data_IF_266711955886
#
_entry.id   IF_266711955886
#
_cell.length_a   1.000
_cell.length_b   1.000
_cell.length_c   1.000
_cell.angle_alpha   90.00
_cell.angle_beta   90.00
_cell.angle_gamma   90.00
#
_symmetry.space_group_name_H-M   'P 1'
#
loop_
_entity.id
_entity.type
_entity.pdbx_description
1 polymer ?
#
# COMPACT_ATOMS: atom_id res chain seq x y z
N UNK A 1 2.76 -61.41 43.56
CA UNK A 1 3.39 -61.41 45.14
C UNK A 1 4.12 -60.13 45.61
N UNK A 2 3.10 -60.00 45.89
CA UNK A 2 3.63 -59.53 47.52
C UNK A 2 4.36 -58.71 47.66
N UNK A 3 3.89 -57.73 48.32
CA UNK A 3 3.23 -57.14 49.74
C UNK A 3 3.87 -55.64 49.85
N UNK A 4 3.21 -54.66 50.68
CA UNK A 4 2.95 -54.19 51.77
C UNK A 4 3.64 -53.54 52.00
N UNK A 5 3.08 -51.96 52.31
CA UNK A 5 2.44 -51.41 53.38
C UNK A 5 3.20 -50.56 54.36
N UNK A 6 2.83 -49.73 55.11
CA UNK A 6 2.59 -48.73 56.43
C UNK A 6 3.47 -48.11 56.51
N UNK A 7 3.81 -47.07 57.39
CA UNK A 7 2.68 -46.24 58.35
C UNK A 7 3.32 -44.87 58.77
N UNK A 8 2.61 -44.06 58.93
CA UNK A 8 1.80 -43.33 59.95
C UNK A 8 2.90 -42.77 60.64
N UNK A 9 2.70 -41.47 61.20
CA UNK A 9 2.05 -40.52 61.85
C UNK A 9 2.58 -39.38 62.39
N UNK A 10 2.13 -38.52 62.54
CA UNK A 10 1.41 -37.69 63.59
C UNK A 10 2.25 -36.33 64.52
N UNK A 11 2.37 -35.12 64.33
CA UNK A 11 1.91 -34.56 65.40
C UNK A 11 2.66 -33.89 66.10
N UNK A 12 2.31 -32.44 66.11
CA UNK A 12 1.40 -31.67 66.66
C UNK A 12 2.33 -30.37 67.38
N UNK A 13 2.05 -29.13 67.50
CA UNK A 13 2.00 -27.67 68.72
C UNK A 13 3.32 -27.42 68.84
N UNK A 14 3.49 -25.86 68.45
CA UNK A 14 3.22 -25.23 69.45
C UNK A 14 3.82 -24.27 69.70
N UNK A 15 3.63 -23.00 69.69
CA UNK A 15 3.50 -21.64 70.24
C UNK A 15 4.89 -20.66 69.74
N UNK A 16 3.94 -19.63 69.20
CA UNK A 16 3.75 -18.16 69.72
C UNK A 16 5.24 -17.23 70.26
N UNK A 17 5.54 -16.95 69.37
CA UNK A 17 6.72 -15.77 69.87
C UNK A 17 6.12 -14.18 68.64
N UNK A 18 5.70 -13.42 69.44
CA UNK A 18 5.25 -11.83 69.01
C UNK A 18 7.04 -11.38 68.97
N UNK A 19 6.72 -10.87 67.52
CA UNK A 19 8.12 -9.77 67.77
C UNK A 19 7.59 -8.35 66.49
N UNK A 20 7.36 -7.78 67.56
CA UNK A 20 6.75 -6.01 66.84
C UNK A 20 8.37 -6.16 66.11
N UNK A 21 8.82 -6.30 64.91
CA UNK A 21 9.39 -5.66 63.82
C UNK A 21 9.02 -4.54 63.20
N UNK A 22 9.32 -3.07 63.75
CA UNK A 22 8.69 -2.31 62.92
C UNK A 22 9.65 -2.08 61.48
N UNK A 23 9.79 -2.59 60.31
CA UNK A 23 10.73 -1.95 59.29
C UNK A 23 10.08 -1.22 58.58
N UNK A 24 10.40 0.10 58.67
CA UNK A 24 9.96 0.79 57.50
C UNK A 24 10.32 0.55 55.94
N UNK A 25 9.50 0.09 55.17
CA UNK A 25 9.36 -0.13 54.06
C UNK A 25 9.64 1.02 53.23
N UNK A 26 10.74 0.91 52.22
CA UNK A 26 11.25 1.69 51.16
C UNK A 26 9.79 1.50 50.29
N UNK A 27 9.10 1.97 50.20
CA UNK A 27 8.09 2.19 49.50
C UNK A 27 8.70 2.45 47.51
N UNK A 28 9.52 1.41 47.08
CA UNK A 28 9.87 2.16 45.85
C UNK A 28 8.41 1.73 45.29
N UNK A 29 8.33 3.18 44.73
CA UNK A 29 7.07 3.69 43.63
C UNK A 29 7.17 2.72 42.83
N UNK A 30 6.61 1.91 42.89
CA UNK A 30 6.18 1.92 41.01
C UNK A 30 5.67 3.23 40.46
N UNK A 31 6.55 3.43 39.42
CA UNK A 31 6.18 4.00 38.36
C UNK A 31 5.11 3.56 37.82
N UNK A 32 3.53 3.73 38.21
CA UNK A 32 2.92 3.30 37.35
C UNK A 32 2.90 4.09 36.27
N UNK A 33 2.93 3.59 35.00
CA UNK A 33 3.28 4.29 33.70
C UNK A 33 1.47 5.02 34.02
N UNK A 34 1.69 5.91 33.84
CA UNK A 34 0.87 6.78 33.56
C UNK A 34 0.08 7.23 32.20
N UNK A 35 -0.27 6.08 31.98
CA UNK A 35 -1.64 6.55 30.41
C UNK A 35 -0.58 6.34 29.22
N UNK A 36 0.23 5.24 29.18
CA UNK A 36 -0.37 4.44 27.74
C UNK A 36 -2.12 4.49 27.05
N UNK A 37 -2.46 5.68 26.58
CA UNK A 37 -3.70 5.40 26.28
C UNK A 37 -3.52 4.24 25.25
N UNK A 38 -4.46 3.34 25.23
CA UNK A 38 -4.56 1.86 24.87
C UNK A 38 -5.26 2.68 22.96
N UNK A 39 -3.61 2.38 22.10
CA UNK A 39 -4.41 2.25 20.71
C UNK A 39 -5.00 1.08 20.40
N UNK A 40 -5.56 1.84 19.47
CA UNK A 40 -6.75 0.88 18.45
C UNK A 40 -6.14 0.45 17.41
N UNK A 41 -5.76 -1.42 17.33
CA UNK A 41 -5.37 -2.19 16.24
C UNK A 41 -6.18 -1.93 15.22
N UNK A 42 -5.54 -1.29 13.89
CA UNK A 42 -5.87 -1.07 12.55
C UNK A 42 -5.34 -1.99 11.42
N UNK A 43 -6.03 -2.79 10.89
CA UNK A 43 -5.10 -3.86 9.54
C UNK A 43 -5.39 -3.02 8.48
N UNK A 44 -3.95 -2.83 7.58
CA UNK A 44 -4.20 -2.15 6.75
C UNK A 44 -3.58 -3.34 5.45
N UNK A 45 -4.39 -3.36 4.42
CA UNK A 45 -3.74 -4.78 3.59
C UNK A 45 -3.90 -3.53 2.29
N UNK A 46 -2.19 -3.73 2.05
CA UNK A 46 -1.34 -2.81 1.05
C UNK A 46 -1.80 -4.16 -0.63
N UNK A 47 -1.90 -3.42 -1.30
CA UNK A 47 -1.79 -4.06 -2.83
C UNK A 47 -0.61 -4.38 -3.23
N UNK A 48 0.56 -3.91 -2.84
CA UNK A 48 1.97 -4.72 -3.48
C UNK A 48 3.30 -3.81 -1.87
N UNK A 49 4.11 -4.36 -1.71
CA UNK A 49 4.95 -3.92 -1.27
C UNK A 49 6.08 -3.01 -1.93
N UNK A 50 5.83 -1.77 -2.29
CA UNK A 50 6.71 -0.84 -3.31
C UNK A 50 7.48 0.35 -2.83
N UNK A 51 8.14 0.94 -2.88
CA UNK A 51 8.88 2.45 -2.36
C UNK A 51 7.96 3.55 -3.27
N UNK A 52 7.14 2.79 -4.35
CA UNK A 52 5.79 3.69 -4.37
C UNK A 52 5.04 4.09 -4.15
N UNK A 53 5.39 3.52 -2.48
CA UNK A 53 3.86 4.51 -1.34
C UNK A 53 4.96 4.54 -0.04
N UNK A 54 6.25 5.17 -0.64
CA UNK A 54 7.24 5.78 0.57
C UNK A 54 6.14 6.49 1.38
N UNK A 55 5.50 7.57 0.96
CA UNK A 55 5.03 8.46 1.84
C UNK A 55 4.41 7.54 3.33
N UNK A 56 3.33 6.27 3.12
CA UNK A 56 2.41 5.49 3.67
C UNK A 56 3.43 4.40 4.51
N UNK A 57 4.86 4.38 4.09
CA UNK A 57 6.24 3.75 4.85
C UNK A 57 6.67 4.83 5.61
N UNK A 58 6.85 6.04 5.01
CA UNK A 58 7.35 7.29 6.53
C UNK A 58 6.35 7.37 7.34
N UNK A 59 5.27 7.47 7.24
CA UNK A 59 3.81 7.28 8.16
C UNK A 59 4.26 6.47 9.38
N UNK A 60 4.66 5.11 9.01
CA UNK A 60 4.63 4.11 9.90
C UNK A 60 6.21 4.27 10.44
N UNK A 61 7.35 4.42 9.59
CA UNK A 61 8.87 4.47 10.38
C UNK A 61 9.09 5.40 11.40
N UNK A 62 8.13 6.60 10.78
CA UNK A 62 8.24 7.80 11.89
C UNK A 62 7.38 7.69 12.91
N UNK A 63 7.05 6.75 12.90
CA UNK A 63 5.40 6.48 14.21
C UNK A 63 4.51 7.83 13.95
N UNK A 64 3.57 8.00 12.93
CA UNK A 64 2.81 9.12 13.16
C UNK A 64 1.14 8.46 13.46
N UNK A 65 1.30 6.95 12.76
CA UNK A 65 0.09 6.26 13.18
C UNK A 65 -0.09 6.13 14.78
N UNK A 66 0.99 5.71 15.12
CA UNK A 66 1.40 5.27 16.99
C UNK A 66 0.69 6.68 17.78
N UNK A 67 1.50 7.86 17.16
CA UNK A 67 1.55 9.15 17.73
C UNK A 67 -0.55 9.44 17.74
N UNK A 68 -1.07 9.23 16.70
CA UNK A 68 -2.49 9.21 16.26
C UNK A 68 -3.38 7.88 17.10
N UNK A 69 -3.10 7.69 17.92
CA UNK A 69 -3.36 6.33 18.71
C UNK A 69 -3.48 5.76 18.06
N UNK A 70 -3.11 4.95 16.59
CA UNK A 70 -3.34 3.51 16.14
C UNK A 70 -2.06 2.57 16.48
N UNK A 71 -2.73 1.08 16.63
CA UNK A 71 -1.59 0.26 16.64
C UNK A 71 -1.64 -0.64 15.12
N UNK A 72 -0.48 -0.24 14.15
CA UNK A 72 -0.98 -0.37 12.71
C UNK A 72 -0.66 -2.02 12.38
N UNK A 73 -1.13 -2.88 11.88
CA UNK A 73 -0.97 -4.11 11.47
C UNK A 73 -1.14 -4.20 9.61
N UNK A 74 0.60 -3.71 8.95
CA UNK A 74 0.03 -3.92 7.55
C UNK A 74 0.75 -5.46 6.79
N UNK A 75 -0.19 -5.84 6.00
CA UNK A 75 -0.12 -6.95 5.25
C UNK A 75 -0.26 -6.29 3.74
N UNK A 76 0.76 -7.28 3.22
CA UNK A 76 0.74 -7.66 1.73
C UNK A 76 -0.37 -8.83 1.30
N UNK A 77 -1.43 -7.70 0.38
CA UNK A 77 -2.34 -9.19 -0.51
C UNK A 77 -1.76 -9.45 -1.90
N UNK A 78 -0.63 -8.52 -2.63
CA UNK A 78 0.02 -9.53 -3.49
C UNK A 78 -1.25 -8.87 -4.92
N UNK A 79 -2.11 -8.67 -4.95
CA UNK A 79 -3.59 -7.82 -5.67
C UNK A 79 -4.63 -7.65 -5.34
N UNK A 80 -5.09 -6.84 -6.37
CA UNK A 80 -6.47 -5.54 -6.16
C UNK A 80 -7.28 -6.25 -5.11
N UNK A 81 -8.25 -7.59 -5.85
CA UNK A 81 -8.92 -8.35 -5.71
C UNK A 81 -8.35 -9.38 -4.06
N UNK A 82 -7.64 -9.26 -3.89
CA UNK A 82 -7.04 -10.17 -2.55
C UNK A 82 -6.92 -9.24 -1.64
N UNK A 83 -6.67 -7.68 -1.70
CA UNK A 83 -6.89 -6.69 -0.84
C UNK A 83 -8.78 -6.53 -0.63
N UNK A 84 -9.22 -6.42 -1.36
CA UNK A 84 -10.44 -6.27 -1.27
C UNK A 84 -11.29 -7.27 -0.83
N UNK A 85 -11.04 -8.45 -1.03
CA UNK A 85 -11.55 -9.91 -0.17
C UNK A 85 -11.21 -9.71 1.18
N UNK A 86 -9.96 -9.22 1.33
CA UNK A 86 -9.71 -9.21 2.91
C UNK A 86 -10.64 -7.57 3.35
N UNK A 87 -10.82 -7.13 2.49
CA UNK A 87 -11.65 -5.76 3.50
C UNK A 87 -13.07 -6.22 3.02
N UNK A 88 -13.47 -7.00 2.31
CA UNK A 88 -14.85 -7.48 2.48
C UNK A 88 -15.19 -8.47 3.48
N UNK A 89 -14.55 -9.61 3.56
CA UNK A 89 -14.22 -10.51 4.61
C UNK A 89 -14.00 -9.65 6.66
N UNK A 90 -13.58 -8.37 6.31
CA UNK A 90 -13.11 -8.11 7.98
C UNK A 90 -11.84 -8.77 8.15
N UNK A 91 -10.98 -9.01 7.38
CA UNK A 91 -9.98 -9.14 7.97
C UNK A 91 -8.43 -8.19 7.70
N UNK A 92 -9.18 -7.11 6.97
CA UNK A 92 -8.68 -5.70 7.21
C UNK A 92 -9.80 -4.87 6.99
N UNK A 93 -9.43 -3.84 8.23
CA UNK A 93 -10.53 -2.15 8.45
C UNK A 93 -10.28 -1.76 7.24
N UNK A 94 -9.21 -1.76 6.66
CA UNK A 94 -8.30 -0.59 5.44
C UNK A 94 -7.83 -1.24 4.44
N UNK A 95 -8.25 -0.95 3.11
CA UNK A 95 -7.63 -1.66 1.71
C UNK A 95 -6.85 -0.35 0.82
N UNK A 96 -5.83 -0.35 0.78
CA UNK A 96 -5.17 0.09 -0.04
C UNK A 96 -4.26 -0.87 -1.79
N UNK A 97 -5.15 0.21 -2.64
CA UNK A 97 -5.19 -0.46 -4.32
C UNK A 97 -5.54 0.49 -4.97
N UNK A 98 -5.52 0.12 -6.18
CA UNK A 98 -6.37 0.88 -7.64
C UNK A 98 -7.54 1.36 -6.98
N UNK A 99 -8.57 2.54 -7.48
CA UNK A 99 -9.77 2.53 -6.93
C UNK A 99 -10.67 1.86 -7.85
N UNK A 100 -9.79 1.29 -9.05
CA UNK A 100 -11.17 0.35 -10.15
C UNK A 100 -11.46 -0.27 -8.82
N UNK A 101 -10.91 -1.09 -8.24
CA UNK A 101 -11.71 -2.20 -7.28
C UNK A 101 -12.95 -1.94 -5.90
N UNK A 102 -13.14 -0.56 -5.73
CA UNK A 102 -13.94 -0.32 -5.36
C UNK A 102 -15.44 -0.12 -6.35
N UNK A 103 -15.11 0.25 -7.50
CA UNK A 103 -16.24 0.65 -8.75
C UNK A 103 -16.66 -0.91 -9.13
N UNK A 104 -15.84 -1.41 -9.69
CA UNK A 104 -15.89 -3.11 -9.42
C UNK A 104 -16.47 -3.57 -8.75
N UNK A 105 -16.57 -3.45 -7.33
CA UNK A 105 -17.32 -4.19 -6.02
C UNK A 105 -18.74 -3.47 -5.78
N UNK A 106 -19.06 -2.22 -6.39
CA UNK A 106 -20.07 -1.19 -5.99
C UNK A 106 -20.60 -1.51 -7.49
N UNK A 107 -20.20 -1.97 -8.84
CA UNK A 107 -20.89 -2.32 -9.88
C UNK A 107 -21.51 -3.80 -9.95
N UNK A 108 -21.22 -4.65 -8.81
CA UNK A 108 -21.11 -6.14 -8.64
C UNK A 108 -22.37 -6.22 -7.55
N UNK A 109 -22.55 -4.89 -7.36
CA UNK A 109 -24.38 -5.01 -6.32
C UNK A 109 -23.75 -5.11 -4.43
N UNK A 110 -22.27 -5.45 -4.14
CA UNK A 110 -21.89 -5.53 -3.10
C UNK A 110 -22.83 -4.45 -1.66
N UNK A 111 -23.51 -4.86 -0.81
CA UNK A 111 -24.37 -4.10 0.30
C UNK A 111 -23.70 -3.38 1.27
N UNK A 112 -22.38 -3.47 1.62
CA UNK A 112 -21.34 -2.74 2.16
C UNK A 112 -20.42 -1.93 1.00
N UNK A 113 -20.38 -1.83 0.47
CA UNK A 113 -19.76 -1.09 -0.65
C UNK A 113 -18.83 -0.43 -0.24
N UNK A 114 -17.41 -0.15 -0.23
CA UNK A 114 -16.10 0.46 -0.16
C UNK A 114 -15.80 2.02 -0.18
N UNK A 115 -15.45 2.80 0.47
CA UNK A 115 -15.56 4.17 0.04
C UNK A 115 -14.04 4.63 0.37
N UNK A 116 -13.58 5.36 -0.73
CA UNK A 116 -12.22 6.15 -0.89
C UNK A 116 -12.16 7.08 -0.46
N UNK A 117 -11.31 6.92 0.34
CA UNK A 117 -11.57 8.31 1.32
C UNK A 117 -9.91 9.00 1.64
N UNK A 118 -8.69 8.56 1.02
CA UNK A 118 -7.61 9.22 0.70
C UNK A 118 -7.33 8.52 -0.75
N UNK A 119 -6.37 9.34 -1.27
CA UNK A 119 -5.31 9.08 -2.31
C UNK A 119 -4.00 9.41 -1.94
N UNK A 120 -3.16 8.61 -2.71
CA UNK A 120 -2.09 8.58 -2.23
C UNK A 120 -1.40 9.36 -3.83
N UNK A 121 -1.22 8.78 -4.65
CA UNK A 121 -0.38 8.23 -5.84
C UNK A 121 -1.63 9.17 -6.76
N UNK A 122 -1.11 10.02 -8.05
CA UNK A 122 -1.59 10.21 -8.92
C UNK A 122 -0.36 10.33 -10.08
N UNK A 123 -0.04 9.36 -10.34
CA UNK A 123 0.51 9.13 -11.41
C UNK A 123 1.03 7.67 -11.61
N UNK A 124 1.04 6.65 -12.45
CA UNK A 124 1.23 4.88 -12.41
C UNK A 124 2.70 5.27 -11.73
N UNK A 125 3.03 4.25 -10.86
CA UNK A 125 4.68 3.28 -10.61
C UNK A 125 5.05 2.73 -11.30
N UNK A 126 4.23 2.29 -12.47
CA UNK A 126 5.07 1.41 -12.99
C UNK A 126 6.37 2.19 -14.04
N UNK A 127 7.47 1.11 -14.64
CA UNK A 127 8.03 1.58 -15.66
C UNK A 127 7.84 0.08 -17.12
N UNK A 128 8.14 0.81 -18.38
CA UNK A 128 8.38 0.32 -19.40
C UNK A 128 9.96 -0.77 -19.01
N UNK A 129 10.34 -1.75 -19.08
CA UNK A 129 11.52 -2.40 -19.22
C UNK A 129 11.64 -3.05 -20.34
N UNK A 130 12.79 -2.59 -21.56
CA UNK A 130 13.28 -3.72 -22.65
C UNK A 130 14.27 -4.08 -22.38
N UNK A 131 14.53 -5.54 -23.15
CA UNK A 131 15.59 -6.14 -22.76
C UNK A 131 17.08 -5.80 -23.43
N UNK A 132 16.60 -4.54 -24.14
CA UNK A 132 18.22 -4.04 -24.89
C UNK A 132 17.78 -2.68 -24.67
N UNK A 133 18.94 -1.90 -25.02
CA UNK A 133 19.12 0.14 -24.71
C UNK A 133 18.34 0.55 -25.94
N UNK A 134 17.12 1.40 -25.53
CA UNK A 134 16.54 2.15 -26.38
C UNK A 134 16.48 3.55 -26.25
N UNK A 135 17.57 4.13 -26.68
CA UNK A 135 17.34 5.59 -26.50
C UNK A 135 16.55 6.55 -27.29
N UNK A 136 16.25 5.96 -28.27
CA UNK A 136 15.15 6.74 -29.03
C UNK A 136 13.63 6.06 -29.00
N UNK A 137 13.42 4.84 -28.04
CA UNK A 137 12.20 4.40 -28.08
C UNK A 137 10.96 5.38 -27.72
N UNK A 138 9.74 4.72 -28.80
CA UNK A 138 8.93 5.72 -28.58
C UNK A 138 7.59 4.21 -28.38
N UNK A 139 6.10 4.52 -28.30
CA UNK A 139 5.76 3.55 -27.96
C UNK A 139 4.99 2.98 -29.17
N UNK A 140 5.63 3.25 -30.58
CA UNK A 140 5.28 2.57 -32.16
C UNK A 140 6.13 1.21 -31.78
N UNK A 141 7.34 1.62 -30.82
CA UNK A 141 8.24 0.11 -30.77
C UNK A 141 7.44 -1.08 -30.66
N UNK A 142 6.41 -0.77 -29.54
CA UNK A 142 5.74 -1.88 -28.94
C UNK A 142 4.67 -2.79 -30.27
N UNK A 143 4.89 -2.20 -31.36
CA UNK A 143 3.71 -2.90 -32.79
C UNK A 143 4.51 -4.35 -32.60
N UNK A 144 3.92 -5.10 -32.97
CA UNK A 144 3.48 -6.96 -32.79
C UNK A 144 4.74 -7.32 -32.11
N UNK A 145 5.40 -6.65 -30.78
CA UNK A 145 6.04 -7.67 -29.88
C UNK A 145 5.24 -7.56 -28.75
N UNK A 146 6.33 -8.89 -27.64
CA UNK A 146 5.57 -9.46 -26.66
C UNK A 146 5.84 -8.60 -25.48
N UNK A 147 4.96 -8.32 -24.66
CA UNK A 147 4.92 -7.81 -23.32
C UNK A 147 4.19 -8.04 -22.19
N UNK A 148 4.88 -8.68 -21.07
CA UNK A 148 4.27 -8.51 -19.74
C UNK A 148 4.02 -7.54 -19.36
N UNK A 149 2.34 -7.40 -19.25
CA UNK A 149 1.54 -6.01 -19.02
C UNK A 149 0.63 -6.15 -17.63
N UNK A 150 0.81 -6.86 -17.24
CA UNK A 150 -0.01 -6.91 -15.92
C UNK A 150 -0.92 -7.66 -15.88
N UNK A 151 -1.81 -7.85 -14.85
CA UNK A 151 -3.21 -9.15 -14.88
C UNK A 151 -4.39 -7.94 -15.68
N UNK A 152 -4.85 -8.91 -16.36
CA UNK A 152 -6.31 -8.31 -17.00
C UNK A 152 -7.40 -7.65 -15.93
N UNK A 153 -7.67 -6.27 -15.79
CA UNK A 153 -8.38 -5.08 -15.07
C UNK A 153 -7.98 -4.29 -13.84
N UNK A 154 -6.50 -4.72 -14.38
CA UNK A 154 -5.96 -4.20 -12.77
C UNK A 154 -5.00 -2.42 -13.50
N UNK A 155 -4.71 -1.60 -12.50
CA UNK A 155 -4.72 -0.45 -12.99
C UNK A 155 -3.35 -0.61 -13.78
N UNK A 156 -2.21 -1.22 -13.41
CA UNK A 156 -0.84 -1.36 -14.20
C UNK A 156 -1.45 -1.60 -15.93
N UNK A 157 -2.24 -2.73 -16.18
CA UNK A 157 -2.36 -3.07 -17.63
C UNK A 157 -3.55 -1.68 -18.59
N UNK A 158 -4.69 -1.61 -17.76
CA UNK A 158 -5.33 -0.78 -17.85
C UNK A 158 -4.63 0.86 -18.32
N UNK A 159 -3.77 1.52 -16.90
CA UNK A 159 -2.58 2.41 -17.96
C UNK A 159 -1.56 2.53 -18.96
N UNK A 160 -1.22 1.22 -19.00
CA UNK A 160 -0.51 0.45 -20.08
C UNK A 160 -1.33 0.80 -21.52
N UNK A 161 -2.43 0.12 -21.39
CA UNK A 161 -3.40 0.16 -22.99
C UNK A 161 -3.78 1.58 -23.16
N UNK A 162 -4.16 2.53 -21.82
CA UNK A 162 -4.60 3.84 -21.95
C UNK A 162 -3.49 4.47 -22.56
N UNK A 163 -2.11 4.78 -22.13
CA UNK A 163 -1.04 4.87 -22.87
C UNK A 163 -0.12 5.16 -24.61
N UNK A 164 -1.04 3.45 -24.98
CA UNK A 164 -1.09 2.75 -26.09
C UNK A 164 -1.63 3.54 -27.39
N UNK A 165 -3.32 3.55 -26.41
CA UNK A 165 -4.42 4.71 -27.05
C UNK A 165 -4.11 5.90 -27.50
N UNK A 166 -3.46 6.76 -26.46
CA UNK A 166 -3.02 7.98 -26.29
C UNK A 166 -1.50 8.22 -27.57
N UNK A 167 -0.85 7.43 -27.99
CA UNK A 167 -0.07 7.33 -28.72
C UNK A 167 -0.63 6.74 -30.39
N UNK A 168 -2.51 6.46 -30.75
CA UNK A 168 -2.80 6.15 -31.67
C UNK A 168 -2.66 4.70 -31.81
N UNK A 169 -2.21 4.16 -31.06
CA UNK A 169 -1.47 2.60 -31.29
C UNK A 169 -3.25 1.39 -30.65
N UNK A 170 -3.87 0.71 -31.56
CA UNK A 170 -4.73 0.01 -30.78
C UNK A 170 -3.63 -1.26 -29.85
N UNK A 171 -4.56 -1.67 -28.11
CA UNK A 171 -3.72 -2.25 -27.79
C UNK A 171 -3.87 -3.84 -28.19
N UNK A 172 -4.22 -4.19 -29.55
CA UNK A 172 -4.64 -5.57 -30.31
C UNK A 172 -3.52 -5.47 -30.82
N UNK A 173 -2.50 -4.63 -31.52
CA UNK A 173 -1.67 -4.39 -31.95
C UNK A 173 -0.19 -5.00 -31.12
N UNK A 174 -0.33 -4.53 -30.25
CA UNK A 174 0.68 -5.20 -29.45
C UNK A 174 0.42 -6.82 -28.89
N UNK A 175 1.40 -7.75 -28.41
CA UNK A 175 0.90 -9.01 -27.75
C UNK A 175 0.82 -8.82 -26.10
N UNK A 176 0.07 -8.28 -25.72
CA UNK A 176 -0.01 -8.17 -23.75
C UNK A 176 0.04 -9.32 -23.44
N UNK A 177 0.74 -9.82 -22.18
CA UNK A 177 0.50 -11.17 -21.40
C UNK A 177 0.52 -10.69 -20.64
N UNK A 178 -1.36 -11.28 -19.94
CA UNK A 178 -2.35 -10.75 -18.99
C UNK A 178 -2.39 -11.94 -17.96
N UNK A 179 -1.33 -12.76 -18.12
CA UNK A 179 -1.60 -14.03 -16.89
C UNK A 179 -0.50 -14.34 -16.05
N UNK A 180 0.16 -13.51 -16.38
CA UNK A 180 1.25 -13.61 -15.03
C UNK A 180 1.38 -12.57 -13.72
N UNK A 181 0.94 -13.45 -12.73
CA UNK A 181 0.92 -12.57 -11.53
C UNK A 181 1.59 -11.45 -11.28
N UNK A 182 1.47 -10.50 -10.62
CA UNK A 182 1.67 -9.23 -10.82
C UNK A 182 3.59 -9.11 -9.64
N UNK A 183 3.76 -10.19 -9.06
CA UNK A 183 4.62 -10.45 -8.00
C UNK A 183 5.58 -11.16 -8.84
N UNK A 184 5.50 -11.96 -9.98
CA UNK A 184 5.94 -12.30 -11.08
C UNK A 184 6.82 -12.27 -12.28
N UNK A 185 5.98 -11.04 -12.40
CA UNK A 185 6.86 -10.72 -14.00
C UNK A 185 8.27 -10.16 -13.89
N UNK A 186 8.74 -9.81 -13.40
CA UNK A 186 10.16 -9.67 -13.47
C UNK A 186 11.15 -11.10 -13.67
N UNK A 187 10.25 -11.73 -12.66
CA UNK A 187 11.28 -13.13 -13.22
C UNK A 187 10.97 -13.65 -14.08
N UNK A 188 9.66 -13.63 -14.86
CA UNK A 188 9.10 -14.09 -16.16
C UNK A 188 10.27 -13.30 -16.72
N UNK A 189 10.06 -12.41 -16.92
CA UNK A 189 10.99 -11.27 -17.85
C UNK A 189 12.52 -11.65 -17.53
N UNK A 190 13.58 -11.57 -16.52
CA UNK A 190 14.70 -12.64 -16.14
C UNK A 190 14.72 -13.81 -16.87
N UNK A 191 13.75 -14.84 -17.07
CA UNK A 191 14.12 -16.31 -17.39
C UNK A 191 13.48 -15.84 -18.69
N UNK A 192 13.49 -15.07 -19.78
CA UNK A 192 13.67 -14.76 -21.09
C UNK A 192 12.61 -14.86 -21.70
N UNK A 193 11.15 -14.73 -20.67
CA UNK A 193 9.68 -14.29 -21.40
C UNK A 193 9.71 -12.75 -21.95
N UNK A 194 8.90 -12.67 -22.53
CA UNK A 194 8.69 -10.82 -23.40
C UNK A 194 9.39 -10.75 -23.96
N UNK A 195 9.44 -9.81 -24.85
CA UNK A 195 10.24 -8.58 -25.30
C UNK A 195 10.45 -7.14 -24.22
N UNK A 196 9.16 -7.15 -23.73
CA UNK A 196 9.17 -5.65 -22.50
C UNK A 196 8.22 -6.03 -21.31
N UNK A 197 8.48 -5.81 -20.49
CA UNK A 197 7.46 -5.74 -19.71
C UNK A 197 7.49 -4.96 -18.45
N UNK A 198 6.02 -4.59 -18.03
CA UNK A 198 5.73 -3.29 -17.17
C UNK A 198 6.11 -3.86 -15.67
N UNK A 199 6.51 -3.23 -15.18
CA UNK A 199 7.29 -3.39 -14.11
C UNK A 199 6.93 -2.23 -12.47
N UNK A 200 6.91 -2.36 -11.49
CA UNK A 200 7.28 -1.49 -10.61
C UNK A 200 8.54 -1.67 -9.74
N UNK A 201 8.80 -0.12 -9.15
CA UNK A 201 10.31 -0.36 -8.04
C UNK A 201 9.88 -1.50 -6.81
N UNK A 202 10.60 -1.86 -6.42
CA UNK A 202 12.20 -2.38 -6.77
C UNK A 202 12.11 -3.05 -8.41
N UNK A 203 11.74 -3.78 -8.54
CA UNK A 203 11.89 -4.51 -9.95
C UNK A 203 12.36 -4.34 -11.01
N UNK A 204 11.94 -2.92 -11.52
CA UNK A 204 12.55 -2.16 -13.01
C UNK A 204 14.04 -2.34 -12.45
N UNK A 205 14.06 -1.65 -11.28
CA UNK A 205 15.63 -1.56 -10.80
C UNK A 205 16.65 -2.43 -11.06
N UNK A 206 16.16 -3.40 -10.38
CA UNK A 206 17.01 -4.92 -10.17
C UNK A 206 16.98 -5.42 -11.73
N UNK A 207 16.00 -5.47 -12.63
CA UNK A 207 16.63 -5.85 -13.73
C UNK A 207 17.78 -4.75 -14.63
N UNK A 208 17.68 -3.90 -14.26
CA UNK A 208 18.48 -3.12 -15.13
C UNK A 208 19.69 -3.48 -13.94
N UNK A 209 20.01 -3.48 -12.91
CA UNK A 209 21.39 -4.55 -12.00
C UNK A 209 21.79 -5.63 -12.64
N UNK A 210 20.71 -6.68 -12.79
CA UNK A 210 20.99 -7.97 -13.58
C UNK A 210 21.77 -7.51 -14.82
N UNK A 211 21.33 -6.67 -15.23
CA UNK A 211 21.89 -6.25 -17.17
C UNK A 211 20.41 -7.43 -17.47
N UNK A 212 19.90 -7.65 -17.41
CA UNK A 212 19.24 -8.65 -17.96
C UNK A 212 17.60 -7.37 -18.82
N UNK A 213 17.59 -5.77 -18.33
CA UNK A 213 17.00 -5.33 -18.98
C UNK A 213 17.34 -3.74 -18.93
N UNK A 214 16.69 -2.75 -19.60
CA UNK A 214 16.59 -1.39 -19.59
C UNK A 214 14.98 -0.57 -19.21
N UNK A 215 15.42 -0.21 -18.47
CA UNK A 215 14.02 1.10 -18.27
C UNK A 215 14.14 2.01 -19.47
N UNK A 216 12.66 1.80 -20.30
CA UNK A 216 13.05 2.89 -21.74
C UNK A 216 11.58 3.75 -21.28
N UNK A 217 10.86 3.78 -20.63
CA UNK A 217 9.96 4.69 -20.47
C UNK A 217 9.09 5.01 -18.96
N UNK A 218 8.53 5.99 -18.34
CA UNK A 218 7.70 5.89 -16.94
C UNK A 218 6.52 6.07 -18.07
N UNK A 219 5.79 5.10 -17.02
CA UNK A 219 3.71 5.09 -17.34
C UNK A 219 3.64 6.14 -16.75
N UNK A 220 4.14 6.48 -15.43
CA UNK A 220 3.32 7.77 -14.67
C UNK A 220 3.63 9.19 -15.34
N UNK A 221 5.01 9.04 -16.41
CA UNK A 221 5.27 10.13 -16.75
C UNK A 221 4.14 10.27 -18.49
N UNK A 222 3.96 9.62 -18.54
CA UNK A 222 3.31 9.00 -19.78
C UNK A 222 2.13 8.80 -19.92
N UNK A 223 1.11 8.57 -19.16
CA UNK A 223 -0.28 8.52 -18.94
C UNK A 223 -1.10 9.67 -18.00
N UNK A 224 0.41 10.48 -17.89
CA UNK A 224 0.13 12.00 -17.17
C UNK A 224 -0.38 11.67 -15.37
N UNK A 225 -1.38 12.50 -15.30
CA UNK A 225 -2.28 12.40 -14.16
C UNK A 225 -3.25 11.18 -13.71
N UNK A 226 -3.22 10.19 -13.30
CA UNK A 226 -3.77 9.57 -13.38
C UNK A 226 -4.08 8.93 -11.53
N UNK A 227 -5.76 8.45 -10.81
CA UNK A 227 -5.54 8.14 -9.65
C UNK A 227 -5.09 7.15 -9.37
N UNK A 228 -4.49 6.56 -8.99
CA UNK A 228 -3.84 5.11 -9.62
C UNK A 228 -3.99 4.53 -8.16
N UNK A 229 -3.09 5.11 -6.68
CA UNK A 229 -4.16 4.04 -5.52
C UNK A 229 -4.36 4.74 -4.63
N UNK A 230 -5.29 4.68 -3.59
CA UNK A 230 -6.20 5.37 -2.94
C UNK A 230 -6.60 4.65 -1.69
N UNK A 231 -6.54 4.93 -0.70
CA UNK A 231 -7.64 4.21 0.94
C UNK A 231 -8.72 3.86 1.00
N UNK A 232 -9.34 2.74 0.46
CA UNK A 232 -11.08 2.48 1.11
C UNK A 232 -10.79 2.10 2.21
N UNK A 233 -12.33 1.71 2.80
CA UNK A 233 -13.00 1.15 3.88
C UNK A 233 -14.39 0.90 3.27
N UNK A 234 -14.93 -0.86 4.25
CA UNK A 234 -16.39 -0.66 4.41
C UNK A 234 -17.23 0.49 4.66
N UNK A 235 -18.25 1.01 3.75
CA UNK A 235 -19.32 2.11 4.15
C UNK A 235 -19.92 1.84 5.62
N UNK A 236 -20.07 1.06 6.17
CA UNK A 236 -20.36 0.85 7.46
C UNK A 236 -19.13 1.50 8.40
N UNK A 237 -18.33 0.69 8.51
CA UNK A 237 -16.96 0.78 9.44
C UNK A 237 -17.10 2.58 9.24
N UNK A 238 -16.48 2.98 7.77
CA UNK A 238 -15.99 4.31 7.48
C UNK A 238 -17.66 5.73 9.07
N UNK A 239 -18.69 4.92 8.76
CA UNK A 239 -19.41 5.81 9.75
C UNK A 239 -19.87 5.20 11.12
N UNK A 240 -19.26 3.71 11.76
CA UNK A 240 -18.87 3.75 12.70
C UNK A 240 -17.94 4.15 13.82
N UNK A 241 -16.54 4.10 12.60
CA UNK A 241 -15.35 4.20 13.16
C UNK A 241 -14.51 5.81 12.71
N UNK A 242 -15.46 6.89 12.57
CA UNK A 242 -15.00 7.90 11.74
C UNK A 242 -13.70 8.85 12.27
N UNK A 243 -13.32 8.63 13.63
CA UNK A 243 -12.40 9.16 14.30
C UNK A 243 -11.17 8.09 14.41
N UNK A 244 -11.20 6.44 13.78
CA UNK A 244 -10.08 6.07 13.66
C UNK A 244 -9.63 6.62 11.96
N UNK A 245 -10.79 6.52 11.05
CA UNK A 245 -10.36 7.40 9.98
C UNK A 245 -9.88 8.33 9.32
N UNK A 246 -10.17 9.32 10.35
CA UNK A 246 -9.34 10.63 10.61
C UNK A 246 -7.91 10.79 11.26
N UNK A 247 -8.01 9.86 12.52
CA UNK A 247 -6.60 9.93 12.83
C UNK A 247 -5.53 8.99 11.76
N UNK A 248 -6.09 8.02 10.94
CA UNK A 248 -5.36 7.12 10.15
C UNK A 248 -5.19 8.06 8.95
N UNK A 249 -5.84 8.99 8.71
CA UNK A 249 -5.86 10.36 7.50
C UNK A 249 -4.68 11.09 7.86
N UNK A 250 -4.82 11.47 9.05
CA UNK A 250 -3.99 12.55 9.47
C UNK A 250 -2.35 12.29 9.58
N UNK A 251 -2.27 10.71 9.85
CA UNK A 251 -1.20 10.18 9.83
C UNK A 251 -0.45 9.91 8.88
N UNK A 252 -1.38 9.98 7.49
CA UNK A 252 -0.75 9.45 6.35
C UNK A 252 -0.75 10.90 5.61
N UNK A 253 -1.10 11.74 5.53
CA UNK A 253 -1.20 13.68 5.77
C UNK A 253 0.19 14.07 5.69
N UNK A 254 0.75 13.88 7.06
CA UNK A 254 2.21 14.04 7.91
C UNK A 254 3.12 13.50 6.94
N UNK A 255 2.72 11.97 6.53
CA UNK A 255 3.74 10.95 5.50
C UNK A 255 4.05 11.86 4.40
N UNK A 256 2.25 12.81 3.57
CA UNK A 256 3.12 13.14 2.35
C UNK A 256 3.74 14.71 2.61
N UNK A 257 3.50 14.96 3.63
CA UNK A 257 4.73 16.16 3.60
C UNK A 257 5.50 16.27 3.96
N UNK A 258 6.02 15.07 4.67
CA UNK A 258 7.52 14.69 4.70
C UNK A 258 7.98 14.27 3.40
N UNK A 259 8.05 13.70 2.67
CA UNK A 259 8.48 12.97 1.34
C UNK A 259 8.22 14.52 0.42
N UNK A 260 7.64 15.71 0.73
CA UNK A 260 7.58 17.26 0.03
C UNK A 260 8.52 17.93 0.79
N UNK A 261 8.80 17.86 1.71
CA UNK A 261 10.01 18.43 2.68
C UNK A 261 11.39 18.21 2.88
N UNK A 262 11.35 17.01 2.17
CA UNK A 262 12.61 15.80 2.56
C UNK A 262 13.27 15.81 1.63
N UNK A 263 14.61 15.44 1.39
CA UNK A 263 15.82 14.77 0.10
C UNK A 263 15.61 13.59 -0.02
N UNK A 264 15.52 12.87 -1.28
CA UNK A 264 15.67 11.51 -1.69
C UNK A 264 16.30 10.50 -1.01
N UNK A 265 17.57 11.12 -0.06
CA UNK A 265 18.34 10.60 0.81
C UNK A 265 17.39 10.33 2.17
N UNK A 266 16.84 11.42 3.10
CA UNK A 266 16.36 11.13 3.79
C UNK A 266 14.97 10.20 3.99
N UNK A 267 14.24 10.61 3.07
CA UNK A 267 13.22 9.75 2.91
C UNK A 267 13.72 8.00 2.98
N UNK A 268 14.70 8.00 1.78
CA UNK A 268 15.35 6.49 1.63
C UNK A 268 15.56 6.05 2.78
N UNK A 269 16.57 6.91 3.69
CA UNK A 269 17.02 6.49 5.45
C UNK A 269 15.86 6.11 5.98
N UNK A 270 14.79 6.95 6.25
CA UNK A 270 13.81 6.79 6.97
C UNK A 270 12.60 5.47 6.23
N UNK A 271 12.47 4.93 5.37
CA UNK A 271 11.66 3.53 4.88
C UNK A 271 12.74 2.61 4.36
N UNK A 272 13.85 2.73 4.96
CA UNK A 272 15.01 1.09 4.45
C UNK A 272 14.93 0.32 5.31
N UNK A 273 14.27 0.26 6.58
CA UNK A 273 13.90 -0.99 7.40
C UNK A 273 12.93 -1.93 6.56
N UNK A 274 11.63 -0.70 5.88
CA UNK A 274 10.58 -1.89 5.05
C UNK A 274 11.31 -2.56 3.98
N UNK A 275 12.40 -2.27 3.05
CA UNK A 275 13.16 -3.31 2.56
C UNK A 275 14.53 -3.26 2.34
N UNK A 276 14.66 -4.52 3.45
CA UNK A 276 15.95 -5.14 3.86
C UNK A 276 16.60 -5.76 2.73
N UNK A 277 15.62 -5.97 1.60
CA UNK A 277 16.72 -6.66 0.21
C UNK A 277 17.21 -5.48 -0.87
N UNK A 278 16.96 -4.17 -0.24
CA UNK A 278 17.53 -3.50 -1.37
C UNK A 278 18.76 -2.33 -0.46
N UNK A 279 19.61 -1.95 -1.05
CA UNK A 279 20.65 -1.15 -0.32
C UNK A 279 20.42 0.23 -0.68
N UNK A 280 20.73 1.25 0.00
CA UNK A 280 19.96 2.38 0.70
C UNK A 280 20.65 3.43 -0.60
N UNK A 281 21.41 2.88 -1.74
CA UNK A 281 21.71 3.76 -2.66
C UNK A 281 20.46 3.39 -3.68
N UNK A 282 19.97 2.08 -3.83
CA UNK A 282 19.28 1.64 -4.57
C UNK A 282 18.00 2.75 -4.12
N UNK A 283 17.49 2.04 -2.94
CA UNK A 283 16.21 2.88 -2.33
C UNK A 283 16.38 4.46 -2.28
N UNK A 284 17.58 5.17 -2.46
CA UNK A 284 17.24 6.51 -2.77
C UNK A 284 17.19 7.14 -4.31
N UNK A 285 17.58 6.57 -5.14
CA UNK A 285 17.58 6.38 -6.68
C UNK A 285 16.39 6.13 -7.07
N UNK A 286 15.22 5.05 -6.33
CA UNK A 286 14.29 5.18 -6.73
C UNK A 286 12.79 5.80 -6.11
N UNK A 287 13.80 6.50 -4.62
CA UNK A 287 12.72 7.75 -4.48
C UNK A 287 13.00 8.81 -5.44
N UNK A 288 14.27 9.21 -5.24
CA UNK A 288 14.12 10.51 -6.64
C UNK A 288 13.52 10.28 -8.13
N UNK A 289 13.53 9.13 -8.49
CA UNK A 289 12.57 8.52 -9.77
C UNK A 289 11.08 8.91 -9.55
N UNK A 290 10.65 8.24 -8.46
CA UNK A 290 9.02 8.71 -8.02
C UNK A 290 9.20 10.45 -7.93
N UNK A 291 9.75 10.90 -6.93
CA UNK A 291 9.65 12.16 -6.68
C UNK A 291 9.93 13.24 -8.01
N UNK A 292 10.98 12.98 -9.24
CA UNK A 292 11.03 13.34 -10.26
C UNK A 292 9.59 13.60 -10.94
N UNK A 293 8.88 12.27 -11.35
CA UNK A 293 7.97 12.17 -11.79
C UNK A 293 6.10 12.66 -11.43
N UNK A 294 6.51 13.66 -10.03
CA UNK A 294 5.58 14.17 -9.05
C UNK A 294 4.64 13.02 -9.10
N UNK A 295 4.70 11.76 -8.74
CA UNK A 295 4.23 10.83 -7.78
C UNK A 295 3.24 10.58 -7.07
N UNK A 296 3.69 11.25 -6.11
CA UNK A 296 2.64 11.32 -4.80
C UNK A 296 2.17 13.10 -4.65
N UNK A 297 0.61 13.20 -4.16
CA UNK A 297 0.29 14.29 -4.01
C UNK A 297 0.68 15.07 -3.10
N UNK A 298 -0.22 16.13 -3.40
CA UNK A 298 0.61 17.23 -2.09
C UNK A 298 -0.36 16.80 -0.72
N UNK A 299 -1.81 16.10 -0.54
CA UNK A 299 -2.81 16.45 0.15
C UNK A 299 -3.46 14.87 -0.58
N UNK A 300 -4.01 14.71 -0.04
CA UNK A 300 -5.03 13.31 0.44
C UNK A 300 -6.55 13.44 -0.47
N UNK A 301 -6.78 14.24 -0.84
CA UNK A 301 -8.11 14.71 -1.73
C UNK A 301 -8.07 14.07 -2.77
N UNK A 302 -8.55 13.16 -3.24
CA UNK A 302 -9.47 12.27 -4.36
C UNK A 302 -10.14 13.27 -4.91
N UNK A 303 -10.25 13.99 -5.67
CA UNK A 303 -10.73 14.77 -6.31
C UNK A 303 -11.68 14.21 -7.46
N UNK A 304 -13.43 14.49 -7.88
CA UNK A 304 -13.64 14.09 -8.53
C UNK A 304 -13.67 13.98 -10.19
N UNK A 305 -12.66 15.10 -11.03
CA UNK A 305 -12.70 14.89 -12.01
C UNK A 305 -11.15 13.95 -12.44
N UNK A 306 -10.73 13.31 -11.09
CA UNK A 306 -9.42 11.95 -11.52
C UNK A 306 -10.54 11.13 -11.13
N UNK A 307 -11.56 11.28 -10.50
CA UNK A 307 -12.34 9.64 -10.67
C UNK A 307 -12.93 9.13 -11.80
N UNK A 308 -13.53 10.71 -12.49
CA UNK A 308 -13.77 10.40 -14.04
C UNK A 308 -12.86 9.86 -15.04
N UNK A 309 -12.32 10.75 -14.92
CA UNK A 309 -10.58 10.30 -15.78
C UNK A 309 -11.04 8.27 -15.41
N UNK A 310 -10.70 8.05 -14.26
CA UNK A 310 -10.29 6.49 -13.90
C UNK A 310 -11.46 5.69 -14.90
N UNK A 311 -12.72 6.29 -14.37
CA UNK A 311 -14.18 6.02 -15.17
C UNK A 311 -13.83 5.65 -16.79
N UNK A 312 -13.39 6.69 -17.59
CA UNK A 312 -13.01 6.87 -18.68
C UNK A 312 -12.29 5.80 -19.35
N UNK A 313 -11.04 5.52 -18.27
CA UNK A 313 -10.24 4.38 -18.77
C UNK A 313 -10.73 3.22 -18.64
N UNK A 314 -11.33 3.11 -17.68
CA UNK A 314 -12.01 1.90 -17.77
C UNK A 314 -13.31 1.60 -18.54
N UNK A 315 -13.67 2.56 -18.71
CA UNK A 315 -14.51 2.26 -20.19
C UNK A 315 -13.87 2.03 -21.32
N UNK A 316 -13.04 2.82 -21.73
CA UNK A 316 -12.29 2.10 -22.92
C UNK A 316 -11.30 1.25 -22.98
N UNK A 317 -10.75 0.48 -21.75
CA UNK A 317 -10.65 -0.60 -21.41
C UNK A 317 -11.42 -1.90 -21.56
N UNK A 318 -13.20 -1.71 -21.65
CA UNK A 318 -14.05 -2.52 -21.66
C UNK A 318 -14.27 -2.90 -20.27
N UNK A 319 -13.72 -2.47 -19.21
CA UNK A 319 -13.74 -3.02 -17.95
C UNK A 319 -15.04 -2.27 -16.99
N UNK A 320 -15.92 -1.12 -17.58
CA UNK A 320 -17.16 -0.70 -16.89
C UNK A 320 -18.10 -0.20 -18.19
N UNK A 321 -19.32 -1.01 -18.25
CA UNK A 321 -20.29 -0.81 -18.76
C UNK A 321 -21.05 0.13 -18.28
N UNK A 322 -21.05 0.84 -17.61
CA UNK A 322 -22.12 1.59 -16.77
C UNK A 322 -21.09 2.40 -15.56
N UNK A 323 -21.23 4.22 -15.93
CA UNK A 323 -20.35 4.79 -14.76
C UNK A 323 -21.35 4.63 -12.98
N UNK A 324 -20.34 4.50 -12.31
CA UNK A 324 -20.49 5.05 -10.80
C UNK A 324 -20.78 6.39 -10.62
N UNK A 325 -22.05 6.38 -9.48
CA UNK A 325 -21.84 8.05 -8.58
C UNK A 325 -20.38 8.05 -8.15
N UNK A 326 -19.78 9.29 -8.17
CA UNK A 326 -18.44 9.62 -7.46
C UNK A 326 -19.45 9.78 -6.08
N UNK A 327 -20.03 10.58 -5.22
CA UNK A 327 -20.82 10.41 -3.78
C UNK A 327 -20.74 9.15 -3.38
N UNK A 328 -20.78 7.79 -4.30
CA UNK A 328 -21.23 6.66 -3.74
C UNK A 328 -20.17 6.05 -3.24
N UNK A 329 -19.07 6.77 -3.83
CA UNK A 329 -17.73 5.51 -3.57
C UNK A 329 -16.44 6.74 -2.98
N UNK A 330 -16.16 7.82 -2.82
CA UNK A 330 -15.52 8.54 -2.77
C UNK A 330 -15.87 9.69 -1.51
N UNK A 331 -15.35 10.28 -0.62
CA UNK A 331 -15.70 10.90 0.93
C UNK A 331 -14.04 11.49 0.75
N UNK A 332 -14.33 12.98 0.62
CA UNK A 332 -12.89 13.90 0.65
C UNK A 332 -13.02 14.59 2.44
N UNK A 333 -13.77 14.58 3.22
CA UNK A 333 -13.94 15.11 4.66
C UNK A 333 -12.78 14.83 5.45
N UNK A 334 -12.41 13.35 5.47
CA UNK A 334 -11.03 13.25 6.13
C UNK A 334 -9.66 13.91 5.99
N UNK A 335 -9.97 13.81 4.21
CA UNK A 335 -8.27 14.53 3.72
C UNK A 335 -8.44 16.09 3.38
N UNK A 336 -9.97 16.50 3.35
CA UNK A 336 -9.71 17.96 3.57
C UNK A 336 -9.47 18.41 5.09
N UNK A 337 -9.86 17.92 6.26
CA UNK A 337 -9.57 17.95 7.80
C UNK A 337 -7.91 17.58 8.00
N UNK A 338 -7.50 16.19 7.45
CA UNK A 338 -5.85 16.33 7.73
C UNK A 338 -5.01 17.39 7.03
N UNK A 339 -5.71 17.47 5.24
CA UNK A 339 -4.67 19.18 4.97
C UNK A 339 -4.87 20.24 6.02
N UNK A 340 -5.81 20.51 6.57
CA UNK A 340 -5.96 21.76 7.35
C UNK A 340 -5.30 22.02 8.42
N UNK A 341 -4.54 20.97 9.21
CA UNK A 341 -3.87 20.99 10.21
C UNK A 341 -2.40 21.17 9.67
N UNK A 342 -2.18 22.32 9.96
CA UNK A 342 -0.38 22.88 9.94
C UNK A 342 0.02 23.39 11.62
#
# INVERSE_FOLDING_TARGET
>A
MKRKLIRKGVSLLLLAGMVLSVLIGCEKGEKTDAGAEKRISVTLNEVAHSIFYAPMYVAIEEGYFAEEGIDLTLVTGFGADKVMTALLSGEAEIGFMGSEASIYTYSGGAGDAPVNFAQLTQRAGNFLVAREEMPDFTWADLIGKDVLGGRKGGMPQMVFEYILRQNDIDPSEVQIDQSIDFGSTAAAFSSGKGDFTVEFEPGATTLEQEGVGTVVASLGTDSGYVPYTAYCTKSGYLSEHPKIIQAFTNALQRGMEYVHSHTPEEIAAVIAPQFPESDLETITMIVARYAAQDTWKENLIFEQESFELLQDILTDAGELESRVPYDALVTTAFAKEAAAIR
#
